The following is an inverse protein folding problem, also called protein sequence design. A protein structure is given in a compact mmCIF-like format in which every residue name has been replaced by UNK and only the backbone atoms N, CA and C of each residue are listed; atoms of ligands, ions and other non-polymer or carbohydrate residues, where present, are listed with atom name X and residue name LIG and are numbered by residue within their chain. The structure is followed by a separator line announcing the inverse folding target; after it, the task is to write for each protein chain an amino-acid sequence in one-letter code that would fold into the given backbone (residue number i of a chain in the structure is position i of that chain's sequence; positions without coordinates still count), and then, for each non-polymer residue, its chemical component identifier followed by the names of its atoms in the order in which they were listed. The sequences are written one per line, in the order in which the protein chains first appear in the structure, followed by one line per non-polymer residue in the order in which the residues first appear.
data_IF_001754353681
#
_entry.id   IF_001754353681
#
_cell.length_a   1.000
_cell.length_b   1.000
_cell.length_c   1.000
_cell.angle_alpha   90.00
_cell.angle_beta   90.00
_cell.angle_gamma   90.00
#
_symmetry.space_group_name_H-M   'P 1'
#
loop_
_entity.id
_entity.type
_entity.pdbx_description
1 polymer ?
#
# COMPACT_ATOMS: atom_id res chain seq x y z
N UNK A 1 -16.52 52.17 -61.68
CA UNK A 1 -16.15 50.77 -60.96
C UNK A 1 -15.77 50.97 -59.22
N UNK A 2 -16.58 50.62 -59.32
CA UNK A 2 -16.42 50.01 -57.46
C UNK A 2 -16.29 48.65 -57.03
N UNK A 3 -14.68 48.65 -55.88
CA UNK A 3 -14.70 47.76 -55.19
C UNK A 3 -15.07 47.33 -54.04
N UNK A 4 -15.56 46.28 -54.13
CA UNK A 4 -16.01 45.69 -52.69
C UNK A 4 -15.25 45.02 -52.10
N UNK A 5 -14.48 45.21 -51.14
CA UNK A 5 -13.56 44.45 -50.44
C UNK A 5 -14.67 43.34 -49.46
N UNK A 6 -13.90 42.25 -49.42
CA UNK A 6 -14.50 41.66 -48.54
C UNK A 6 -13.61 40.68 -47.27
N UNK A 7 -14.11 41.28 -46.50
CA UNK A 7 -13.10 40.96 -45.32
C UNK A 7 -13.24 39.16 -44.66
N UNK A 8 -12.97 38.35 -44.28
CA UNK A 8 -12.79 37.20 -43.95
C UNK A 8 -12.21 37.49 -42.75
N UNK A 9 -13.18 37.36 -41.41
CA UNK A 9 -12.97 36.85 -40.41
C UNK A 9 -12.90 35.51 -39.84
N UNK A 10 -11.32 35.55 -39.53
CA UNK A 10 -10.89 33.90 -39.16
C UNK A 10 -11.31 34.04 -37.60
N UNK A 11 -12.06 33.29 -37.31
CA UNK A 11 -12.61 32.91 -35.69
C UNK A 11 -11.57 32.03 -35.39
N UNK A 12 -10.38 32.56 -34.18
CA UNK A 12 -9.71 31.22 -33.68
C UNK A 12 -10.33 30.70 -32.86
N UNK A 13 -10.75 29.88 -32.80
CA UNK A 13 -10.88 28.39 -31.99
C UNK A 13 -9.98 28.32 -30.96
N UNK A 14 -9.77 28.77 -29.67
CA UNK A 14 -8.70 28.38 -29.02
C UNK A 14 -9.53 26.73 -28.41
N UNK A 15 -8.72 26.08 -28.79
CA UNK A 15 -8.66 24.51 -28.03
C UNK A 15 -7.70 24.56 -26.60
N UNK A 16 -8.94 24.57 -25.23
CA UNK A 16 -8.02 24.96 -23.99
C UNK A 16 -8.32 22.82 -23.89
N UNK A 17 -7.55 22.78 -23.99
CA UNK A 17 -6.75 21.03 -23.82
C UNK A 17 -6.67 21.17 -22.39
N UNK A 18 -7.72 21.05 -21.65
CA UNK A 18 -7.03 20.49 -19.91
C UNK A 18 -6.43 19.06 -20.16
N UNK A 19 -5.88 18.90 -18.91
CA UNK A 19 -4.98 17.55 -18.73
C UNK A 19 -5.61 16.72 -19.02
N UNK A 20 -5.35 15.57 -20.01
CA UNK A 20 -5.47 14.43 -20.52
C UNK A 20 -5.64 13.29 -19.59
N UNK A 21 -6.38 13.16 -18.59
CA UNK A 21 -6.26 11.84 -17.24
C UNK A 21 -6.47 10.82 -18.50
N UNK A 22 -5.62 9.91 -18.38
CA UNK A 22 -4.73 8.73 -18.55
C UNK A 22 -6.10 8.00 -18.11
N UNK A 23 -7.15 7.94 -19.20
CA UNK A 23 -8.17 6.56 -18.26
C UNK A 23 -7.51 5.25 -18.01
N UNK A 24 -7.48 4.72 -16.70
CA UNK A 24 -7.11 3.85 -16.20
C UNK A 24 -8.38 2.52 -16.85
N UNK A 25 -8.02 1.52 -17.22
CA UNK A 25 -8.96 0.91 -17.51
C UNK A 25 -10.18 0.63 -17.45
N UNK A 26 -11.33 0.70 -18.32
CA UNK A 26 -12.45 1.00 -17.52
C UNK A 26 -12.72 -0.84 -16.86
N UNK A 27 -13.32 -0.94 -15.95
CA UNK A 27 -13.85 -2.21 -14.77
C UNK A 27 -14.53 -2.74 -15.98
N UNK A 28 -14.01 -4.00 -16.27
CA UNK A 28 -15.16 -4.53 -17.74
C UNK A 28 -16.75 -4.87 -16.75
N UNK A 29 -16.93 -5.70 -15.68
CA UNK A 29 -17.67 -6.29 -15.09
C UNK A 29 -18.65 -5.38 -14.26
N UNK A 30 -17.98 -4.05 -13.93
CA UNK A 30 -18.63 -3.35 -13.12
C UNK A 30 -18.12 -1.56 -13.84
N UNK A 31 -18.98 -1.50 -14.98
CA UNK A 31 -19.35 0.07 -14.96
C UNK A 31 -19.18 1.18 -13.71
N UNK A 32 -19.70 0.74 -12.70
CA UNK A 32 -19.93 2.00 -11.54
C UNK A 32 -18.72 1.68 -10.59
N UNK A 33 -18.27 1.15 -10.89
CA UNK A 33 -16.38 0.50 -9.88
C UNK A 33 -16.10 2.27 -9.24
N UNK A 34 -15.53 1.85 -8.31
CA UNK A 34 -14.71 3.38 -8.21
C UNK A 34 -13.56 2.56 -8.35
N UNK A 35 -12.47 2.35 -8.99
CA UNK A 35 -11.70 2.31 -9.99
C UNK A 35 -10.01 2.71 -9.17
N UNK A 36 -8.96 2.24 -9.77
CA UNK A 36 -8.12 3.13 -9.71
C UNK A 36 -7.37 4.10 -10.62
N UNK A 37 -7.62 5.56 -10.17
CA UNK A 37 -7.52 6.49 -10.79
C UNK A 37 -6.39 6.84 -11.25
N UNK A 38 -5.40 6.92 -11.18
CA UNK A 38 -3.93 6.69 -11.39
C UNK A 38 -2.73 5.96 -10.64
N UNK A 39 -2.00 5.82 -11.36
CA UNK A 39 -0.51 5.38 -11.15
C UNK A 39 0.25 6.76 -10.55
N UNK A 40 1.09 6.48 -9.28
CA UNK A 40 1.84 7.61 -8.82
C UNK A 40 3.46 6.80 -9.12
N UNK A 41 4.40 7.44 -10.07
CA UNK A 41 5.65 6.32 -9.59
C UNK A 41 6.36 7.24 -8.76
N UNK A 42 7.14 6.82 -7.79
CA UNK A 42 8.24 7.35 -7.06
C UNK A 42 9.10 6.38 -7.09
N UNK A 43 10.78 7.31 -6.41
CA UNK A 43 11.93 6.58 -6.62
C UNK A 43 12.59 6.53 -4.89
N UNK A 44 13.25 5.63 -4.63
CA UNK A 44 14.25 5.63 -3.49
C UNK A 44 14.35 6.80 -2.54
N UNK A 45 15.30 7.25 -4.05
CA UNK A 45 16.22 8.18 -3.75
C UNK A 45 15.42 10.00 -3.45
N UNK A 46 14.38 9.78 -4.00
CA UNK A 46 13.42 11.34 -3.92
C UNK A 46 12.60 11.18 -2.78
N UNK A 47 12.24 9.46 -2.21
CA UNK A 47 11.40 9.38 -1.34
C UNK A 47 11.46 8.17 -0.52
N UNK A 48 12.64 8.74 0.88
CA UNK A 48 13.53 7.57 1.40
C UNK A 48 12.35 7.50 2.48
N UNK A 49 11.36 8.02 2.96
CA UNK A 49 10.66 8.05 4.17
C UNK A 49 9.11 8.74 4.37
N UNK A 50 8.02 8.58 4.06
CA UNK A 50 6.80 8.87 3.74
C UNK A 50 5.87 8.77 4.59
N UNK A 51 4.90 8.98 5.03
CA UNK A 51 3.64 9.16 5.76
C UNK A 51 3.78 10.13 6.96
N UNK A 52 2.59 11.15 7.03
CA UNK A 52 2.58 12.35 7.79
C UNK A 52 2.53 11.68 9.42
N UNK A 53 2.26 10.68 9.31
CA UNK A 53 1.90 10.39 10.91
C UNK A 53 3.19 10.64 12.11
N UNK A 54 4.31 10.12 10.97
CA UNK A 54 5.98 10.17 11.48
C UNK A 54 6.78 11.17 11.14
N UNK A 55 6.61 11.75 9.94
CA UNK A 55 7.76 12.15 8.87
C UNK A 55 7.40 13.26 8.08
N UNK A 56 7.85 14.09 8.28
CA UNK A 56 7.49 16.03 7.53
C UNK A 56 6.71 15.34 5.75
N UNK A 57 7.47 14.23 4.99
CA UNK A 57 7.59 13.99 3.78
C UNK A 57 5.55 13.18 3.72
N UNK A 58 5.32 13.53 2.70
CA UNK A 58 4.51 11.91 2.28
C UNK A 58 4.41 11.97 1.14
N UNK A 59 3.15 11.38 0.22
CA UNK A 59 3.19 11.21 -1.17
C UNK A 59 2.66 12.56 -1.91
N UNK A 60 2.76 12.82 -2.89
CA UNK A 60 2.00 13.75 -3.80
C UNK A 60 0.96 13.59 -4.10
N UNK A 61 0.16 13.25 -3.19
CA UNK A 61 -1.48 13.36 -3.62
C UNK A 61 -2.05 14.58 -3.84
N UNK A 62 -3.26 14.66 -4.68
CA UNK A 62 -3.82 15.48 -4.96
C UNK A 62 -5.22 15.62 -3.69
N UNK A 63 -6.33 16.86 -4.06
CA UNK A 63 -6.74 16.57 -3.15
C UNK A 63 -7.90 15.76 -3.54
N UNK A 64 -8.93 14.77 -1.89
CA UNK A 64 -9.67 13.78 -2.58
C UNK A 64 -8.85 12.27 -2.97
N UNK A 65 -7.27 12.36 -3.07
CA UNK A 65 -6.70 11.30 -3.17
C UNK A 65 -6.28 10.43 -2.06
N UNK A 66 -6.68 8.66 -1.99
CA UNK A 66 -6.27 8.18 -1.19
C UNK A 66 -5.39 6.98 -1.65
N UNK A 67 -4.22 6.66 -1.11
CA UNK A 67 -3.45 5.16 -0.93
C UNK A 67 -4.19 3.96 -0.29
N UNK A 68 -4.47 2.87 -0.59
CA UNK A 68 -5.29 1.69 0.17
C UNK A 68 -3.88 1.15 0.73
N UNK A 69 -3.83 1.16 2.32
CA UNK A 69 -2.59 -0.23 2.46
C UNK A 69 -3.26 -1.13 3.08
N UNK A 70 -2.75 -2.56 2.79
CA UNK A 70 -2.43 -3.29 3.93
C UNK A 70 -1.58 -4.29 4.62
N UNK A 71 -1.14 -4.46 5.48
CA UNK A 71 -0.44 -4.92 6.34
C UNK A 71 -0.16 -6.11 7.00
N UNK A 72 0.70 -6.92 7.41
CA UNK A 72 0.55 -8.81 7.80
C UNK A 72 0.07 -9.59 7.55
N UNK A 73 -0.55 -9.41 6.13
CA UNK A 73 -0.59 -10.47 5.44
C UNK A 73 0.49 -11.52 4.86
N UNK A 74 -0.26 -12.26 4.01
CA UNK A 74 -1.67 -12.68 3.42
C UNK A 74 -1.54 -13.77 4.88
N UNK A 75 -3.26 -13.58 4.92
CA UNK A 75 -4.14 -14.81 5.88
C UNK A 75 -5.09 -15.29 5.01
N UNK A 76 -5.02 -16.54 4.86
CA UNK A 76 -6.59 -16.65 4.24
C UNK A 76 -7.74 -17.08 5.51
N UNK A 77 -9.27 -16.64 5.29
CA UNK A 77 -9.65 -16.22 4.23
C UNK A 77 -9.48 -15.06 3.72
N UNK A 78 -9.48 -13.81 4.70
CA UNK A 78 -9.44 -12.29 4.94
C UNK A 78 -8.73 -11.85 3.70
N UNK A 79 -7.50 -12.17 3.54
CA UNK A 79 -6.83 -11.85 2.55
C UNK A 79 -7.36 -11.68 0.78
N UNK A 80 -8.05 -13.43 0.71
CA UNK A 80 -8.88 -13.37 -0.21
C UNK A 80 -10.03 -12.56 -0.47
N UNK A 81 -11.06 -13.16 0.53
CA UNK A 81 -11.72 -11.83 0.52
C UNK A 81 -11.60 -10.48 0.15
N UNK A 82 -10.65 -9.86 0.68
CA UNK A 82 -9.81 -8.62 0.40
C UNK A 82 -10.06 -8.38 -1.25
N UNK A 83 -8.81 -9.45 -1.60
CA UNK A 83 -8.67 -9.27 -2.96
C UNK A 83 -10.11 -9.17 -3.89
N UNK A 84 -11.09 -10.38 -3.71
CA UNK A 84 -11.75 -10.16 -4.82
C UNK A 84 -12.94 -9.06 -4.55
N UNK A 85 -12.69 -8.35 -3.05
CA UNK A 85 -13.58 -7.22 -3.48
C UNK A 85 -12.66 -5.86 -4.37
N UNK A 86 -11.25 -5.71 -3.66
CA UNK A 86 -10.61 -4.86 -4.65
C UNK A 86 -11.01 -5.44 -6.13
N UNK A 87 -10.70 -6.10 -6.60
CA UNK A 87 -11.18 -6.81 -8.32
C UNK A 87 -12.45 -6.60 -8.34
N UNK A 88 -13.02 -6.91 -8.10
CA UNK A 88 -14.92 -6.16 -7.94
C UNK A 88 -15.54 -4.54 -8.07
N UNK A 89 -14.01 -4.03 -7.99
CA UNK A 89 -13.97 -2.96 -7.89
C UNK A 89 -12.85 -1.86 -8.57
N UNK A 90 -12.46 -2.64 -9.30
CA UNK A 90 -10.56 -2.71 -10.40
C UNK A 90 -10.33 -1.58 -9.79
N UNK A 91 -9.62 -2.25 -7.45
CA UNK A 91 -8.55 -0.74 -7.37
C UNK A 91 -7.72 -1.64 -6.92
N UNK A 92 -6.74 -0.96 -7.21
CA UNK A 92 -5.41 -1.84 -6.57
C UNK A 92 -4.73 -0.89 -5.34
N UNK A 93 -4.39 -1.75 -4.81
CA UNK A 93 -3.65 -1.37 -3.60
C UNK A 93 -1.94 -2.00 -3.24
N UNK A 94 -1.50 -1.21 -2.19
CA UNK A 94 -0.16 -1.38 -2.04
C UNK A 94 0.12 -2.52 -0.17
N UNK A 95 0.82 -4.08 -0.20
CA UNK A 95 0.47 -4.89 0.62
C UNK A 95 1.45 -4.58 1.34
N UNK A 96 2.01 -5.09 2.27
CA UNK A 96 3.09 -4.68 3.04
C UNK A 96 3.01 -6.33 3.98
N UNK A 97 3.84 -6.93 3.13
CA UNK A 97 4.02 -8.61 3.48
C UNK A 97 4.66 -9.03 4.44
N UNK A 98 4.51 -9.59 5.71
CA UNK A 98 5.75 -10.20 6.44
C UNK A 98 5.82 -11.49 6.17
N UNK A 99 7.63 -11.71 6.29
CA UNK A 99 7.99 -12.76 5.30
C UNK A 99 7.69 -14.35 5.57
N UNK A 100 7.02 -14.62 7.13
CA UNK A 100 6.86 -16.10 7.37
C UNK A 100 5.32 -15.83 6.97
N UNK A 101 4.22 -15.15 6.61
CA UNK A 101 3.22 -14.96 5.87
C UNK A 101 3.16 -15.63 4.60
N UNK A 102 4.16 -14.55 3.77
CA UNK A 102 4.76 -14.99 2.60
C UNK A 102 5.12 -16.54 2.04
N UNK A 103 5.96 -16.82 3.20
CA UNK A 103 6.76 -18.26 2.79
C UNK A 103 5.27 -19.72 2.78
N UNK A 104 4.58 -19.15 4.20
CA UNK A 104 3.36 -19.96 4.77
C UNK A 104 2.69 -20.34 2.90
N UNK A 105 1.74 -18.93 2.80
CA UNK A 105 0.74 -18.76 1.67
C UNK A 105 1.03 -18.27 0.37
N UNK A 106 2.28 -18.84 -0.18
CA UNK A 106 3.10 -17.92 -1.48
C UNK A 106 1.99 -18.23 -2.74
N UNK A 107 1.09 -18.99 -2.64
CA UNK A 107 -0.47 -18.95 -3.64
C UNK A 107 -0.85 -17.33 -3.74
N UNK A 108 -1.21 -17.05 -2.42
CA UNK A 108 -2.17 -16.04 -2.00
C UNK A 108 -0.91 -14.84 -2.55
N UNK A 109 0.34 -14.89 -2.16
CA UNK A 109 1.38 -13.63 -2.51
C UNK A 109 1.06 -13.69 -4.45
N UNK A 110 1.27 -14.57 -5.09
CA UNK A 110 1.32 -14.63 -6.24
C UNK A 110 0.51 -13.91 -6.75
N UNK A 111 -1.00 -14.17 -6.50
CA UNK A 111 -2.34 -13.84 -6.69
C UNK A 111 -2.51 -12.50 -6.12
N UNK A 112 -1.85 -11.83 -5.03
CA UNK A 112 -2.12 -10.28 -4.76
C UNK A 112 -1.07 -9.87 -6.19
N UNK A 113 -0.15 -10.04 -6.45
CA UNK A 113 0.99 -9.58 -7.42
C UNK A 113 -0.05 -9.52 -8.98
N UNK A 114 0.02 -11.59 -9.36
CA UNK A 114 -1.07 -11.11 -10.72
C UNK A 114 -2.22 -10.15 -10.57
N UNK A 115 -2.73 -10.02 -9.69
CA UNK A 115 -4.04 -9.17 -9.55
C UNK A 115 -3.72 -7.65 -9.67
N UNK A 116 -2.45 -7.42 -10.01
CA UNK A 116 -1.59 -5.73 -10.08
C UNK A 116 -1.27 -5.14 -8.79
N UNK A 117 -1.28 -5.87 -7.79
CA UNK A 117 -1.37 -4.53 -6.66
C UNK A 117 0.61 -5.09 -6.70
N UNK A 118 0.62 -4.25 -5.61
CA UNK A 118 1.79 -3.59 -5.09
C UNK A 118 2.34 -4.30 -4.12
N UNK A 119 3.59 -4.62 -4.43
CA UNK A 119 4.17 -5.57 -3.25
C UNK A 119 5.39 -5.16 -2.07
N UNK A 120 5.25 -4.64 -1.03
CA UNK A 120 6.25 -4.43 -0.54
C UNK A 120 6.35 -5.21 1.11
N UNK A 121 7.37 -5.16 1.94
CA UNK A 121 7.98 -6.16 2.72
C UNK A 121 7.18 -5.10 4.54
N UNK A 122 7.21 -6.28 5.17
CA UNK A 122 6.74 -5.87 6.88
C UNK A 122 7.33 -6.59 8.06
N UNK A 123 9.03 -6.84 7.42
CA UNK A 123 9.84 -7.63 8.19
C UNK A 123 9.86 -9.05 7.91
N UNK A 124 10.50 -9.84 8.94
CA UNK A 124 9.97 -11.35 8.02
C UNK A 124 9.13 -12.03 9.61
N UNK A 125 9.21 -11.27 10.78
CA UNK A 125 8.67 -12.04 11.80
C UNK A 125 7.76 -11.23 12.51
N UNK A 126 7.52 -9.71 12.23
CA UNK A 126 6.57 -8.94 13.29
C UNK A 126 6.99 -8.40 14.08
N UNK A 127 8.25 -8.39 15.17
CA UNK A 127 8.44 -8.07 16.42
C UNK A 127 7.75 -7.16 17.01
N UNK A 128 6.80 -6.98 17.59
CA UNK A 128 6.08 -5.94 18.22
C UNK A 128 7.15 -4.93 18.95
N UNK A 129 8.66 -5.58 19.98
CA UNK A 129 9.37 -4.61 19.98
C UNK A 129 10.31 -3.73 19.07
N UNK A 130 10.12 -3.60 17.46
CA UNK A 130 11.07 -3.63 16.49
C UNK A 130 12.34 -2.47 17.20
N UNK A 131 11.72 -1.73 17.28
CA UNK A 131 12.48 0.09 18.10
C UNK A 131 13.45 -0.34 19.12
N UNK A 132 13.65 -1.20 19.82
CA UNK A 132 14.14 -2.24 21.02
C UNK A 132 15.07 -3.21 20.51
N UNK A 133 14.96 -3.76 19.32
CA UNK A 133 16.03 -4.47 18.84
C UNK A 133 17.31 -4.37 19.08
N UNK A 134 18.18 -4.71 18.85
CA UNK A 134 19.64 -4.03 18.33
C UNK A 134 19.59 -4.79 16.82
N UNK A 135 20.54 -3.33 16.27
CA UNK A 135 20.51 -3.61 15.29
C UNK A 135 20.89 -4.34 14.26
N UNK A 136 21.98 -5.47 14.67
CA UNK A 136 21.60 -6.78 14.23
C UNK A 136 20.36 -7.56 14.25
N UNK A 137 19.66 -7.67 14.63
CA UNK A 137 18.72 -7.86 14.24
C UNK A 137 17.05 -7.51 13.43
N UNK A 138 17.49 -6.28 13.70
CA UNK A 138 16.32 -5.14 13.16
C UNK A 138 17.20 -5.27 11.73
N UNK A 139 18.40 -5.39 10.78
CA UNK A 139 19.25 -6.18 9.90
C UNK A 139 18.62 -7.75 8.95
N UNK A 140 18.39 -8.79 10.27
CA UNK A 140 18.16 -10.47 10.11
C UNK A 140 16.11 -10.32 9.36
N UNK A 141 15.64 -9.02 10.01
CA UNK A 141 13.67 -8.61 10.33
C UNK A 141 13.63 -8.42 9.31
N UNK A 142 14.67 -7.20 8.05
CA UNK A 142 14.49 -6.59 7.26
C UNK A 142 14.90 -7.84 6.12
N UNK A 143 16.16 -7.86 6.16
CA UNK A 143 16.30 -8.86 5.23
C UNK A 143 16.12 -10.13 4.88
N UNK A 144 15.00 -11.02 5.97
CA UNK A 144 14.49 -11.95 6.06
C UNK A 144 13.50 -12.09 5.26
N UNK A 145 12.56 -10.57 5.89
CA UNK A 145 11.23 -10.21 4.93
C UNK A 145 11.21 -10.39 3.64
N UNK A 146 12.28 -9.53 3.00
CA UNK A 146 12.79 -9.20 1.88
C UNK A 146 13.10 -10.46 0.80
N UNK A 147 14.01 -11.74 1.30
CA UNK A 147 14.07 -13.14 0.94
C UNK A 147 12.52 -13.89 0.83
N UNK A 148 12.14 -14.07 1.98
CA UNK A 148 10.85 -15.15 2.21
C UNK A 148 9.68 -14.03 1.13
N UNK A 149 9.50 -12.91 1.15
CA UNK A 149 8.52 -12.47 -0.13
C UNK A 149 9.37 -12.93 -1.69
N UNK A 150 10.32 -12.43 -1.81
CA UNK A 150 10.97 -13.03 -3.35
C UNK A 150 10.76 -14.27 -3.54
N UNK A 151 10.95 -15.14 -2.48
CA UNK A 151 11.06 -16.22 -3.08
C UNK A 151 9.59 -16.86 -3.04
N UNK A 152 8.85 -16.05 -2.36
CA UNK A 152 6.89 -16.55 -2.54
C UNK A 152 6.56 -15.95 -3.65
N UNK A 153 7.06 -14.67 -4.48
CA UNK A 153 6.87 -14.06 -5.93
C UNK A 153 7.17 -15.11 -6.74
N UNK A 154 8.84 -15.61 -6.53
CA UNK A 154 9.35 -16.43 -7.75
C UNK A 154 9.61 -14.95 -9.05
N UNK A 155 9.17 -13.73 -8.60
CA UNK A 155 10.05 -13.17 -10.07
C UNK A 155 10.53 -11.56 -9.24
N UNK A 156 11.83 -11.52 -9.40
CA UNK A 156 12.87 -11.12 -8.46
C UNK A 156 12.55 -9.50 -8.66
N UNK A 157 12.10 -9.75 -10.08
CA UNK A 157 11.15 -7.64 -10.40
C UNK A 157 9.81 -7.61 -9.96
N UNK A 158 9.24 -8.20 -9.33
CA UNK A 158 8.06 -8.47 -8.84
C UNK A 158 7.53 -7.51 -7.08
N UNK A 159 8.55 -7.69 -6.26
CA UNK A 159 8.94 -6.60 -5.01
C UNK A 159 9.13 -5.43 -5.21
N UNK A 160 8.50 -4.66 -4.80
CA UNK A 160 8.69 -3.14 -5.11
C UNK A 160 10.00 -3.08 -3.59
N UNK A 161 10.63 -1.91 -3.94
CA UNK A 161 11.86 -1.02 -2.40
C UNK A 161 10.85 -0.62 -1.35
N UNK A 162 9.85 -1.01 -0.71
CA UNK A 162 8.79 -0.31 -0.10
C UNK A 162 9.19 -1.61 0.72
N UNK A 163 9.40 -0.24 2.42
CA UNK A 163 9.45 -1.23 3.93
C UNK A 163 8.59 -0.42 4.44
N UNK A 164 7.59 -1.22 5.56
CA UNK A 164 7.17 -0.64 6.37
C UNK A 164 6.95 -1.34 7.84
N UNK A 165 8.06 -0.42 8.69
CA UNK A 165 8.14 -1.05 9.82
C UNK A 165 6.88 -1.56 11.18
N UNK A 166 7.05 -2.94 11.41
CA UNK A 166 6.18 -3.22 12.02
C UNK A 166 5.61 -2.25 13.64
N UNK A 167 4.34 -1.98 13.61
CA UNK A 167 3.86 -1.33 14.18
C UNK A 167 4.64 0.76 14.40
N UNK A 168 4.35 0.86 13.14
CA UNK A 168 5.67 2.42 13.02
C UNK A 168 7.08 2.66 13.93
N UNK A 169 7.25 1.35 14.44
CA UNK A 169 7.79 1.96 15.58
C UNK A 169 9.47 2.35 15.06
N UNK A 170 9.71 3.49 14.30
CA UNK A 170 10.97 3.91 14.26
C UNK A 170 12.24 4.56 15.34
N UNK A 171 12.91 4.53 14.47
CA UNK A 171 14.50 4.98 15.53
C UNK A 171 14.98 5.67 14.27
N UNK A 172 16.07 6.56 13.88
CA UNK A 172 17.01 7.43 13.06
C UNK A 172 18.08 6.22 12.40
N UNK A 173 18.00 5.33 13.44
CA UNK A 173 18.75 4.12 12.80
C UNK A 173 18.48 3.33 12.28
N UNK A 174 17.13 2.70 12.27
CA UNK A 174 16.44 2.00 11.43
C UNK A 174 16.20 3.11 10.24
N UNK A 175 16.19 3.99 10.02
CA UNK A 175 15.28 4.34 9.17
C UNK A 175 16.78 5.09 8.09
N UNK A 176 17.87 4.86 9.08
CA UNK A 176 19.21 5.76 8.17
C UNK A 176 19.74 3.97 7.16
N UNK A 177 19.55 3.02 8.48
CA UNK A 177 19.70 1.77 8.11
C UNK A 177 18.70 1.18 6.47
N UNK A 178 17.55 1.41 6.13
CA UNK A 178 16.25 0.94 5.32
C UNK A 178 17.18 2.46 4.08
N UNK A 179 17.57 3.41 4.58
CA UNK A 179 17.97 4.44 3.53
C UNK A 179 18.95 3.98 2.67
N UNK A 180 20.00 2.99 3.75
CA UNK A 180 21.24 2.41 2.94
C UNK A 180 20.97 1.81 2.03
N UNK A 181 19.92 1.24 2.39
CA UNK A 181 19.58 -0.36 1.54
C UNK A 181 18.91 0.24 0.51
N UNK A 182 18.17 1.53 0.30
CA UNK A 182 17.46 1.76 -0.94
C UNK A 182 16.06 1.31 -1.04
N UNK A 183 15.45 1.80 0.47
CA UNK A 183 13.99 1.16 0.99
C UNK A 183 13.38 2.23 1.09
N UNK A 184 12.04 2.52 0.43
CA UNK A 184 11.36 3.52 1.02
C UNK A 184 10.44 2.94 2.30
N UNK A 185 11.06 3.91 3.37
CA UNK A 185 10.25 3.74 4.98
C UNK A 185 8.77 4.29 4.75
N UNK A 186 7.64 3.33 4.72
CA UNK A 186 6.42 3.68 4.66
C UNK A 186 5.65 4.06 5.96
N UNK A 187 5.57 5.28 6.57
CA UNK A 187 4.65 5.32 7.66
C UNK A 187 2.56 5.51 6.90
N UNK A 188 2.23 5.94 7.72
CA UNK A 188 0.68 6.11 7.03
C UNK A 188 0.50 7.60 7.34
N UNK A 189 -0.48 8.18 7.01
CA UNK A 189 -1.18 9.60 7.19
C UNK A 189 -2.33 9.12 7.59
N UNK A 190 -2.98 8.49 7.23
CA UNK A 190 -4.83 7.61 7.93
C UNK A 190 -4.70 6.59 8.93
N UNK A 191 -4.80 6.16 9.65
CA UNK A 191 -4.96 5.02 10.16
C UNK A 191 -6.58 4.41 10.32
N UNK A 192 -6.73 3.42 10.59
CA UNK A 192 -9.09 3.00 10.52
C UNK A 192 -8.89 1.99 12.14
N UNK A 193 -7.61 2.31 12.76
CA UNK A 193 -7.50 1.19 14.37
C UNK A 193 -8.82 -0.15 14.15
N UNK A 194 -8.14 -1.06 12.79
CA UNK A 194 -8.82 -2.07 12.18
C UNK A 194 -8.32 -3.42 13.28
N UNK A 195 -7.00 -2.87 14.00
CA UNK A 195 -6.56 -3.97 14.98
C UNK A 195 -6.79 -3.83 16.42
N UNK A 196 -8.06 -2.84 16.48
CA UNK A 196 -8.28 -2.79 17.63
C UNK A 196 -9.24 -3.90 18.13
N UNK A 197 -9.12 -4.64 19.31
CA UNK A 197 -10.12 -5.87 19.93
C UNK A 197 -11.55 -5.68 19.77
N UNK A 198 -12.47 -6.40 19.04
CA UNK A 198 -13.69 -6.04 19.13
C UNK A 198 -13.91 -4.97 18.11
N UNK A 199 -13.17 -4.35 17.58
CA UNK A 199 -13.65 -3.39 16.19
C UNK A 199 -14.61 -4.29 15.32
N UNK A 200 -15.94 -3.04 15.48
CA UNK A 200 -16.87 -3.67 14.24
C UNK A 200 -16.37 -3.31 13.07
N UNK A 201 -17.05 -3.52 11.94
CA UNK A 201 -16.76 -2.99 10.43
C UNK A 201 -17.18 -1.50 9.79
N UNK A 202 -18.45 -1.69 10.68
CA UNK A 202 -18.89 -0.03 10.65
C UNK A 202 -17.88 0.79 11.51
N UNK A 203 -17.25 0.55 12.70
CA UNK A 203 -16.16 1.48 13.54
C UNK A 203 -15.28 1.76 12.34
N UNK A 204 -14.43 0.91 11.84
CA UNK A 204 -13.40 0.90 11.18
C UNK A 204 -13.65 1.77 9.44
N UNK A 205 -14.91 1.56 8.81
CA UNK A 205 -15.10 2.74 7.73
C UNK A 205 -15.64 3.96 8.52
N UNK A 206 -16.24 4.07 9.42
CA UNK A 206 -16.57 5.72 9.98
C UNK A 206 -14.99 6.13 10.35
N UNK A 207 -14.08 5.61 11.07
CA UNK A 207 -13.00 6.45 11.44
C UNK A 207 -12.07 6.35 10.17
N UNK A 208 -11.88 5.55 9.16
CA UNK A 208 -10.98 5.90 7.80
C UNK A 208 -12.24 7.29 6.89
N UNK A 209 -12.60 7.22 6.64
CA UNK A 209 -13.40 8.29 6.19
C UNK A 209 -13.56 9.72 6.98
N UNK A 210 -13.97 9.66 8.43
CA UNK A 210 -14.03 10.65 9.37
C UNK A 210 -12.86 11.32 9.08
N UNK A 211 -11.45 10.64 9.14
CA UNK A 211 -9.84 11.38 9.38
C UNK A 211 -9.47 11.54 7.79
N UNK A 212 -9.66 10.77 6.72
CA UNK A 212 -9.83 10.86 5.29
C UNK A 212 -10.14 12.19 5.11
N UNK A 213 -11.70 12.81 5.59
CA UNK A 213 -12.46 13.70 4.83
C UNK A 213 -11.26 14.61 5.96
N UNK A 214 -11.08 14.76 7.36
CA UNK A 214 -10.46 15.72 7.76
C UNK A 214 -9.00 15.91 6.95
N UNK A 215 -8.29 15.27 6.83
CA UNK A 215 -7.12 15.31 5.80
C UNK A 215 -7.08 15.80 4.70
N UNK A 216 -8.48 15.65 3.63
CA UNK A 216 -8.52 15.87 2.16
C UNK A 216 -7.54 14.82 1.71
N UNK A 217 -6.44 13.70 2.21
CA UNK A 217 -6.08 13.03 1.76
C UNK A 217 -4.89 11.83 1.84
N UNK A 218 -4.35 11.14 1.72
CA UNK A 218 -3.37 10.29 2.45
C UNK A 218 -3.32 8.67 2.33
N UNK A 219 -2.16 7.92 2.98
CA UNK A 219 -1.82 6.56 3.03
C UNK A 219 -2.64 6.03 4.18
N UNK A 220 -4.05 5.35 3.59
CA UNK A 220 -4.80 4.76 4.28
C UNK A 220 -4.01 3.36 5.03
N UNK A 221 -3.88 2.97 6.19
CA UNK A 221 -3.45 2.03 6.45
C UNK A 221 -4.31 0.94 7.14
N UNK A 222 -4.52 -0.36 6.32
CA UNK A 222 -5.72 -1.28 6.97
C UNK A 222 -4.59 -2.50 6.93
N UNK A 223 -5.53 -3.81 8.14
CA UNK A 223 -4.64 -5.04 7.66
C UNK A 223 -5.51 -6.13 7.49
N UNK A 224 -5.02 -6.97 6.24
CA UNK A 224 -5.75 -8.09 5.79
C UNK A 224 -5.59 -9.82 6.13
N UNK A 225 -5.13 -9.15 8.00
CA UNK A 225 -5.67 -10.27 8.16
C UNK A 225 -6.95 -10.46 9.78
N UNK A 226 -7.38 -9.11 9.71
CA UNK A 226 -8.61 -9.10 10.47
C UNK A 226 -9.72 -9.34 9.49
N UNK A 227 -11.07 -9.95 10.59
CA UNK A 227 -12.34 -10.30 9.37
C UNK A 227 -13.20 -9.22 9.89
N UNK A 228 -13.22 -8.35 10.53
CA UNK A 228 -13.51 -7.17 10.30
C UNK A 228 -13.24 -5.78 9.38
N UNK A 229 -11.79 -6.40 9.28
CA UNK A 229 -11.69 -5.43 8.02
C UNK A 229 -12.00 -6.36 6.23
N UNK A 230 -11.85 -7.19 6.34
CA UNK A 230 -12.46 -7.89 5.62
C UNK A 230 -13.97 -7.75 5.10
N UNK A 231 -14.77 -7.61 6.34
CA UNK A 231 -16.27 -7.24 6.18
C UNK A 231 -16.12 -5.52 5.84
N UNK A 232 -15.65 -4.90 6.60
CA UNK A 232 -15.01 -3.20 6.09
C UNK A 232 -15.46 -2.65 4.76
N UNK A 233 -14.42 -3.76 3.96
CA UNK A 233 -13.54 -3.14 2.53
C UNK A 233 -15.13 -2.85 1.76
N UNK A 234 -16.06 -3.30 1.74
CA UNK A 234 -17.09 -2.76 0.65
C UNK A 234 -17.57 -1.86 0.70
N UNK A 235 -18.08 -1.88 1.97
CA UNK A 235 -18.58 -0.79 2.59
C UNK A 235 -17.82 0.76 2.13
N UNK A 236 -16.81 0.05 3.01
CA UNK A 236 -15.44 1.58 2.46
C UNK A 236 -15.07 2.09 1.53
N UNK A 237 -15.28 1.21 0.68
CA UNK A 237 -14.90 1.30 -1.12
C UNK A 237 -16.06 2.09 -1.61
N UNK A 238 -17.55 1.65 -1.26
CA UNK A 238 -18.75 2.49 -0.83
C UNK A 238 -18.60 3.96 -0.91
N UNK A 239 -17.81 4.18 0.32
CA UNK A 239 -18.12 5.88 0.86
C UNK A 239 -17.11 6.80 0.28
N UNK A 240 -15.46 6.04 0.50
CA UNK A 240 -14.96 6.48 -0.51
C UNK A 240 -15.21 6.81 -2.06
N UNK A 241 -16.07 6.32 -2.92
CA UNK A 241 -16.62 6.58 -3.77
C UNK A 241 -17.77 7.59 -3.32
N UNK A 242 -18.64 7.46 -2.79
CA UNK A 242 -19.87 8.31 -2.69
C UNK A 242 -19.41 10.10 -2.41
N UNK A 243 -18.41 9.80 -1.20
CA UNK A 243 -17.01 11.32 -1.05
C UNK A 243 -16.47 12.04 -2.07
N UNK A 244 -16.58 11.51 -3.04
CA UNK A 244 -15.55 11.93 -4.36
C UNK A 244 -14.04 11.35 -4.42
N UNK A 245 -13.56 10.13 -3.33
CA UNK A 245 -11.92 10.27 -3.03
C UNK A 245 -12.01 9.40 -4.19
N UNK A 246 -10.69 9.18 -4.83
CA UNK A 246 -9.70 8.63 -5.74
C UNK A 246 -8.87 7.54 -5.09
N UNK A 247 -9.05 6.37 -5.72
CA UNK A 247 -7.69 5.74 -5.32
C UNK A 247 -6.42 6.02 -5.85
N UNK A 248 -5.46 5.83 -5.77
CA UNK A 248 -4.24 6.08 -6.47
C UNK A 248 -3.43 4.44 -5.83
N UNK A 249 -2.73 3.98 -7.06
CA UNK A 249 -1.65 3.47 -6.90
C UNK A 249 -0.65 3.82 -6.85
N UNK A 250 0.44 3.15 -5.41
CA UNK A 250 1.70 3.35 -6.22
C UNK A 250 2.92 2.20 -6.37
N UNK A 251 3.93 2.90 -7.30
CA UNK A 251 4.66 1.83 -7.45
C UNK A 251 5.95 2.25 -7.77
N UNK A 252 6.84 1.55 -7.50
CA UNK A 252 8.21 2.28 -7.72
C UNK A 252 9.63 2.26 -9.28
N UNK A 253 9.62 3.71 -9.27
CA UNK A 253 10.36 3.61 -10.56
C UNK A 253 11.82 2.86 -10.82
N UNK A 254 11.91 2.60 -11.97
CA UNK A 254 13.25 1.66 -12.60
C UNK A 254 13.60 -0.12 -11.73
N UNK A 255 14.20 -0.13 -11.87
CA UNK A 255 14.45 -1.96 -11.05
C UNK A 255 14.91 -1.46 -9.66
N UNK A 256 14.42 -2.46 -9.02
CA UNK A 256 14.95 -2.78 -7.74
C UNK A 256 16.37 -2.88 -7.78
N UNK A 257 17.40 -1.96 -6.82
CA UNK A 257 18.47 -2.63 -6.59
C UNK A 257 18.54 -4.33 -6.13
N UNK A 258 19.67 -4.63 -6.51
CA UNK A 258 20.38 -5.60 -6.28
C UNK A 258 20.14 -6.26 -4.75
N UNK A 259 19.05 -6.87 -4.15
CA UNK A 259 19.13 -6.90 -2.79
C UNK A 259 20.24 -8.36 -2.48
N UNK A 260 21.40 -7.55 -1.96
CA UNK A 260 22.40 -8.64 -1.24
C UNK A 260 22.10 -9.15 0.27
N UNK A 261 21.67 -10.09 0.70
CA UNK A 261 21.68 -10.02 2.22
C UNK A 261 23.03 -10.16 2.81
N UNK A 262 23.50 -9.68 3.80
CA UNK A 262 24.74 -9.37 4.38
C UNK A 262 24.69 -10.17 5.68
N UNK A 263 23.51 -10.72 6.11
CA UNK A 263 23.56 -11.92 6.91
C UNK A 263 22.14 -12.92 7.10
N UNK A 264 22.61 -13.75 6.30
CA UNK A 264 21.39 -14.99 6.53
C UNK A 264 21.96 -15.89 8.03
N UNK A 265 22.19 -14.92 8.83
CA UNK A 265 23.26 -15.58 9.97
C UNK A 265 22.01 -15.92 11.54
N UNK A 266 22.12 -16.86 11.25
CA UNK A 266 21.56 -17.47 12.60
C UNK A 266 20.16 -17.98 12.38
N UNK A 267 19.58 -19.39 12.31
CA UNK A 267 17.61 -19.23 13.03
C UNK A 267 17.30 -18.52 13.78
N UNK A 268 16.50 -17.81 13.76
CA UNK A 268 15.85 -16.62 14.96
C UNK A 268 15.23 -18.21 16.06
N UNK A 269 15.46 -18.03 17.32
CA UNK A 269 15.13 -18.81 18.18
C UNK A 269 13.28 -18.36 18.05
N UNK A 270 12.72 -19.35 17.99
CA UNK A 270 11.78 -19.25 17.67
C UNK A 270 10.16 -18.83 18.83
N UNK A 271 10.93 -18.21 19.89
CA UNK A 271 10.72 -17.43 21.12
C UNK A 271 10.01 -16.47 21.03
N UNK A 272 10.54 -15.52 19.72
CA UNK A 272 9.81 -13.86 19.51
C UNK A 272 8.48 -14.02 18.33
N UNK A 273 8.06 -15.41 17.98
CA UNK A 273 6.88 -15.25 16.84
C UNK A 273 5.76 -14.53 17.21
N UNK A 274 5.31 -14.03 16.36
CA UNK A 274 3.56 -13.18 16.50
C UNK A 274 2.83 -14.68 17.25
N UNK A 275 1.97 -14.38 18.14
CA UNK A 275 1.07 -15.42 18.81
C UNK A 275 0.69 -16.28 17.75
N UNK A 276 0.83 -17.06 17.55
CA UNK A 276 -0.40 -18.22 16.38
C UNK A 276 -1.82 -17.53 16.53
N UNK A 277 -2.07 -17.27 15.34
CA UNK A 277 -4.00 -17.55 14.90
C UNK A 277 -4.12 -18.34 15.69
N UNK A 278 -3.98 -19.45 15.90
CA UNK A 278 -4.81 -20.54 16.62
C UNK A 278 -5.52 -19.93 17.94
N UNK A 279 -5.14 -18.83 18.53
CA UNK A 279 -5.27 -18.56 19.57
C UNK A 279 -6.73 -17.43 19.47
N UNK A 280 -7.16 -16.97 18.03
CA UNK A 280 -7.94 -16.32 18.04
C UNK A 280 -9.17 -16.62 17.60
N UNK A 281 -9.08 -17.88 17.82
CA UNK A 281 -10.25 -18.37 17.25
C UNK A 281 -11.33 -18.56 18.48
N UNK A 282 -11.10 -17.84 19.55
CA UNK A 282 -12.15 -18.50 20.61
C UNK A 282 -12.17 -16.86 21.72
N UNK A 283 -12.83 -16.37 20.70
CA UNK A 283 -13.81 -15.15 21.13
C UNK A 283 -14.62 -14.45 20.32
#
# INVERSE_FOLDING_TARGET
MRLVGFFFLFTFVAMTGGPAWASVDACPRNPDALGTSRVLTITPNEFKKIGSMYYKQTLPLNDHEVVITFDDGPLPPYSDIILETLASQCVKATYFLIGRMARQYPSIVRRIYNAGHTIGTHSENHPLAFRRLPIQRVKSEVEGGIVSVDAALGDPKALSPFFRIPGLAKTSTIDDYLASKQLVNWSADVVADDWFRRITAKTIVQRAIQRLEVKGRGILLLHDIHPATALALPMLLKELKARGFHVVQVVAAGDRPKFVPELLASPATQKDAWPTVLKMRQF
#
